data_IF_530691911733
#
_entry.id   IF_530691911733
#
_cell.length_a   1.000
_cell.length_b   1.000
_cell.length_c   1.000
_cell.angle_alpha   90.00
_cell.angle_beta   90.00
_cell.angle_gamma   90.00
#
_symmetry.space_group_name_H-M   'P 1'
#
loop_
_entity.id
_entity.type
_entity.pdbx_description
1 polymer ?
#
# COMPACT_ATOMS: atom_id res chain seq x y z
N UNK A 1 14.15 51.87 -13.60
CA UNK A 1 14.47 52.94 -14.26
C UNK A 1 13.36 53.81 -14.04
N UNK A 2 12.51 53.89 -13.66
CA UNK A 2 11.39 55.55 -13.46
C UNK A 2 12.35 55.98 -12.71
N UNK A 3 13.06 55.99 -11.51
CA UNK A 3 13.41 56.95 -10.64
C UNK A 3 14.32 58.11 -11.51
N UNK A 4 15.47 57.64 -12.38
CA UNK A 4 15.78 57.99 -13.30
C UNK A 4 15.64 59.06 -14.14
N UNK A 5 14.59 58.64 -14.56
CA UNK A 5 13.77 59.57 -15.06
C UNK A 5 13.45 60.47 -14.90
N UNK A 6 12.52 60.37 -13.54
CA UNK A 6 11.95 61.55 -12.54
C UNK A 6 12.82 62.11 -12.07
N UNK A 7 13.91 62.08 -11.59
CA UNK A 7 15.06 62.76 -11.37
C UNK A 7 15.90 63.68 -12.67
N UNK A 8 16.05 63.19 -13.50
CA UNK A 8 16.35 64.08 -14.60
C UNK A 8 15.51 65.35 -15.58
N UNK A 9 13.89 65.10 -15.07
CA UNK A 9 12.67 65.74 -14.84
C UNK A 9 12.45 66.84 -14.45
N UNK A 10 12.71 66.42 -13.20
CA UNK A 10 12.51 67.49 -11.94
C UNK A 10 13.73 68.60 -11.89
N UNK A 11 15.02 67.98 -12.18
CA UNK A 11 16.24 68.95 -12.24
C UNK A 11 16.50 69.62 -13.35
N UNK A 12 15.42 69.24 -14.54
CA UNK A 12 14.94 70.40 -15.83
C UNK A 12 13.84 71.25 -15.26
N UNK A 13 12.86 70.91 -14.64
CA UNK A 13 11.85 71.58 -14.36
C UNK A 13 12.16 72.76 -13.25
N UNK A 14 13.18 71.77 -12.53
CA UNK A 14 13.11 72.74 -10.89
C UNK A 14 14.17 74.28 -11.41
N UNK A 15 13.09 75.05 -11.26
CA UNK A 15 13.21 76.92 -11.42
C UNK A 15 13.99 77.29 -9.79
N UNK A 16 15.01 77.49 -9.62
CA UNK A 16 15.70 77.96 -8.97
C UNK A 16 15.77 79.65 -9.67
N UNK A 17 15.24 80.65 -9.24
CA UNK A 17 15.10 82.20 -9.35
C UNK A 17 15.98 82.99 -10.45
N UNK A 18 16.16 82.12 -11.98
CA UNK A 18 16.73 82.65 -12.91
C UNK A 18 17.21 81.73 -13.73
N UNK A 19 17.66 81.99 -15.28
CA UNK A 19 17.77 81.61 -16.35
C UNK A 19 18.50 80.33 -15.75
N UNK A 20 18.28 78.75 -16.46
CA UNK A 20 18.69 77.37 -16.43
C UNK A 20 20.26 77.98 -16.32
N UNK A 21 20.90 77.73 -14.70
CA UNK A 21 21.87 77.47 -14.60
C UNK A 21 23.06 76.44 -15.28
N UNK A 22 22.72 75.79 -15.90
CA UNK A 22 23.20 74.90 -17.05
C UNK A 22 23.15 75.46 -18.48
N UNK A 23 22.58 76.18 -19.19
CA UNK A 23 23.12 76.80 -20.30
C UNK A 23 23.94 77.83 -19.96
N UNK A 24 24.07 78.60 -19.01
CA UNK A 24 24.63 79.56 -18.29
C UNK A 24 26.33 78.90 -18.32
N UNK A 25 26.38 77.72 -17.92
CA UNK A 25 27.58 77.12 -17.50
C UNK A 25 28.14 75.98 -18.27
N UNK A 26 27.29 76.15 -19.92
CA UNK A 26 27.62 75.17 -20.69
C UNK A 26 27.73 73.61 -20.34
N UNK A 27 26.86 72.92 -19.63
CA UNK A 27 27.00 71.93 -18.77
C UNK A 27 26.00 70.96 -19.32
N UNK A 28 25.92 69.86 -20.24
CA UNK A 28 25.05 68.89 -20.48
C UNK A 28 24.69 67.93 -19.37
N UNK A 29 23.80 67.61 -18.95
CA UNK A 29 23.64 66.29 -18.36
C UNK A 29 23.32 64.89 -18.83
N UNK A 30 24.63 64.20 -18.94
CA UNK A 30 24.00 62.77 -19.64
C UNK A 30 23.56 61.60 -18.82
N UNK A 31 23.71 61.24 -17.49
CA UNK A 31 23.22 60.64 -16.78
C UNK A 31 23.27 60.54 -15.75
N UNK A 32 22.12 60.42 -14.52
CA UNK A 32 21.95 60.55 -13.35
C UNK A 32 21.53 59.04 -12.42
N UNK A 33 22.48 58.69 -12.04
CA UNK A 33 22.79 57.38 -10.83
C UNK A 33 22.76 57.78 -9.31
N UNK A 34 21.94 57.18 -8.62
CA UNK A 34 21.76 57.33 -7.36
C UNK A 34 23.24 56.98 -6.82
N UNK A 35 23.75 57.42 -6.04
CA UNK A 35 25.12 57.19 -5.45
C UNK A 35 25.22 56.60 -4.13
N UNK A 36 24.72 57.13 -3.23
CA UNK A 36 24.16 56.68 -1.58
C UNK A 36 22.53 56.76 -1.34
N UNK A 37 22.04 55.89 -1.13
CA UNK A 37 20.92 56.28 -0.29
C UNK A 37 21.23 56.35 1.43
N UNK A 38 20.69 57.30 2.16
CA UNK A 38 21.21 57.46 3.42
C UNK A 38 20.02 57.22 4.41
N UNK A 39 19.85 56.07 4.39
CA UNK A 39 18.40 55.73 5.53
C UNK A 39 18.68 56.40 6.84
N UNK A 40 18.20 56.72 7.41
CA UNK A 40 18.14 57.30 9.42
C UNK A 40 18.88 56.04 9.80
N UNK A 41 19.78 55.95 10.50
CA UNK A 41 20.05 54.65 11.04
C UNK A 41 19.22 54.31 12.51
N UNK A 42 18.27 55.07 12.22
CA UNK A 42 17.13 54.73 14.28
C UNK A 42 16.13 53.49 13.14
N UNK A 43 15.93 53.65 11.79
CA UNK A 43 14.83 53.11 11.38
C UNK A 43 15.44 51.53 11.17
N UNK A 44 16.56 51.59 10.34
CA UNK A 44 17.42 50.03 9.64
C UNK A 44 17.34 49.73 11.00
N UNK A 45 17.59 49.14 11.64
CA UNK A 45 17.42 48.13 13.20
C UNK A 45 15.37 47.71 13.11
N UNK A 46 15.08 48.56 13.29
CA UNK A 46 13.64 47.93 13.01
C UNK A 46 12.85 47.42 11.97
N UNK A 47 13.11 47.57 10.52
CA UNK A 47 13.34 47.35 9.32
C UNK A 47 13.74 45.85 9.27
N UNK A 48 14.92 45.45 9.73
CA UNK A 48 15.76 44.26 9.78
C UNK A 48 15.15 43.17 10.63
N UNK A 49 14.80 44.08 11.97
CA UNK A 49 13.75 42.88 12.61
C UNK A 49 12.50 42.46 11.69
N UNK A 50 11.93 43.17 11.71
CA UNK A 50 10.87 43.47 10.94
C UNK A 50 10.68 41.85 9.93
N UNK A 51 11.66 42.10 8.98
CA UNK A 51 12.05 41.51 8.03
C UNK A 51 12.40 40.04 8.34
N UNK A 52 13.35 39.82 9.55
CA UNK A 52 13.74 38.76 10.09
C UNK A 52 12.34 37.40 11.04
N UNK A 53 11.84 38.87 11.41
CA UNK A 53 10.06 38.00 11.85
C UNK A 53 9.62 37.60 11.02
N UNK A 54 9.52 38.22 9.66
CA UNK A 54 8.61 37.77 8.45
C UNK A 54 8.88 36.58 7.62
N UNK A 55 10.36 36.28 7.36
CA UNK A 55 10.90 35.62 6.88
C UNK A 55 10.82 34.39 7.92
N UNK A 56 10.77 34.23 9.19
CA UNK A 56 10.69 33.50 10.33
C UNK A 56 9.20 32.65 9.96
N UNK A 57 8.20 33.58 9.97
CA UNK A 57 6.48 33.59 9.91
C UNK A 57 6.48 32.57 8.70
N UNK A 58 7.42 32.79 7.48
CA UNK A 58 7.28 32.34 6.61
C UNK A 58 7.78 30.85 6.21
N UNK A 59 9.05 30.91 7.11
CA UNK A 59 9.35 29.48 7.01
C UNK A 59 8.67 28.48 7.84
N UNK A 60 8.32 28.97 8.84
CA UNK A 60 7.21 28.18 9.84
C UNK A 60 5.79 27.60 9.71
N UNK A 61 5.41 28.98 8.60
CA UNK A 61 4.06 28.43 7.34
C UNK A 61 4.96 27.14 6.83
N UNK A 62 6.18 27.29 5.72
CA UNK A 62 6.70 26.45 4.84
C UNK A 62 6.34 25.05 5.34
N UNK A 63 7.23 24.62 6.70
CA UNK A 63 7.26 23.66 7.75
C UNK A 63 5.97 23.49 7.96
N UNK A 64 5.38 23.83 8.40
CA UNK A 64 3.79 23.49 8.94
C UNK A 64 2.83 22.82 7.57
N UNK A 65 3.15 23.37 6.71
CA UNK A 65 2.78 23.13 5.16
C UNK A 65 3.46 21.22 5.41
N UNK A 66 4.65 20.96 4.88
CA UNK A 66 5.05 20.20 4.71
C UNK A 66 4.59 18.91 5.32
N UNK A 67 4.64 19.69 6.82
CA UNK A 67 3.84 18.27 7.77
C UNK A 67 2.58 17.67 7.49
N UNK A 68 1.63 18.75 7.16
CA UNK A 68 0.66 18.42 6.97
C UNK A 68 0.23 17.49 5.82
N UNK A 69 1.35 18.32 4.72
CA UNK A 69 1.21 17.26 3.71
C UNK A 69 1.46 16.49 3.82
N UNK A 70 2.61 15.85 4.39
CA UNK A 70 3.73 14.40 4.72
C UNK A 70 2.53 13.65 5.79
N UNK A 71 2.09 13.92 6.35
CA UNK A 71 1.15 13.29 7.29
C UNK A 71 -0.09 12.87 6.83
N UNK A 72 -0.91 13.70 5.87
CA UNK A 72 -2.13 12.84 4.53
C UNK A 72 -1.36 12.17 3.27
N UNK A 73 -0.17 12.20 3.22
CA UNK A 73 0.76 11.09 2.14
C UNK A 73 0.48 9.93 2.65
N UNK A 74 1.18 10.13 3.96
CA UNK A 74 1.78 8.89 5.02
C UNK A 74 0.40 8.00 5.28
N UNK A 75 -0.68 8.38 5.64
CA UNK A 75 -1.84 8.23 5.84
C UNK A 75 -2.43 7.62 5.00
N UNK A 76 -2.69 8.02 4.04
CA UNK A 76 -3.23 7.62 2.66
C UNK A 76 -2.33 6.20 2.28
N UNK A 77 -0.91 6.25 2.47
CA UNK A 77 -0.38 5.14 2.13
C UNK A 77 -0.42 4.11 2.81
N UNK A 78 -0.39 4.48 3.78
CA UNK A 78 -0.59 3.23 5.17
C UNK A 78 -2.21 2.44 4.99
N UNK A 79 -3.59 3.36 4.94
CA UNK A 79 -4.38 2.46 4.49
C UNK A 79 -4.00 2.19 3.39
N UNK A 80 -4.16 2.70 2.38
CA UNK A 80 -3.90 1.85 0.62
C UNK A 80 -2.83 0.10 1.33
N UNK A 81 -1.90 0.21 1.83
CA UNK A 81 -1.22 -0.48 2.29
C UNK A 81 -1.97 -1.70 3.02
N UNK A 82 -2.75 -1.37 3.84
CA UNK A 82 -3.73 -1.96 5.32
C UNK A 82 -4.88 -3.02 3.69
N UNK A 83 -5.44 -1.67 2.66
CA UNK A 83 -6.54 -2.21 2.28
C UNK A 83 -6.12 -3.39 1.16
N UNK A 84 -4.66 -3.15 0.54
CA UNK A 84 -4.36 -3.72 -0.16
C UNK A 84 -3.87 -6.10 0.50
N UNK A 85 -3.26 -5.46 1.58
CA UNK A 85 -3.05 -6.75 2.67
C UNK A 85 -4.47 -7.45 2.50
N UNK A 86 -5.08 -6.50 3.29
CA UNK A 86 -6.29 -7.31 3.35
C UNK A 86 -7.40 -7.63 2.90
N UNK A 87 -7.41 -7.33 1.04
CA UNK A 87 -7.39 -8.06 -0.07
C UNK A 87 -6.66 -9.22 -0.35
N UNK A 88 -5.79 -9.05 -0.58
CA UNK A 88 -4.36 -10.68 -0.45
C UNK A 88 -4.98 -11.89 0.32
N UNK A 89 -5.32 -11.56 1.44
CA UNK A 89 -5.44 -12.46 2.64
C UNK A 89 -7.02 -12.69 1.99
N UNK A 90 -8.49 -11.73 2.00
CA UNK A 90 -9.41 -12.22 1.38
C UNK A 90 -9.81 -13.03 0.17
N UNK A 91 -8.66 -13.44 -0.67
CA UNK A 91 -8.33 -13.58 -1.64
C UNK A 91 -7.64 -15.08 -1.74
N UNK A 92 -6.85 -14.79 -1.02
CA UNK A 92 -6.04 -16.17 0.03
C UNK A 92 -6.92 -17.30 0.48
N UNK A 93 -7.41 -16.88 1.14
CA UNK A 93 -8.24 -17.31 2.15
C UNK A 93 -9.51 -17.94 1.46
N UNK A 94 -10.04 -17.10 0.24
CA UNK A 94 -11.36 -17.75 -0.73
C UNK A 94 -10.87 -18.79 -1.52
N UNK A 95 -9.50 -18.67 -1.84
CA UNK A 95 -8.99 -19.82 -2.67
C UNK A 95 -8.56 -20.92 -1.79
N UNK A 96 -8.45 -20.55 -0.80
CA UNK A 96 -7.68 -21.93 -0.09
C UNK A 96 -9.31 -22.89 0.63
N UNK A 97 -10.48 -22.15 1.02
CA UNK A 97 -11.81 -22.40 0.77
C UNK A 97 -12.43 -22.90 -0.05
N UNK A 98 -12.11 -22.77 -1.61
CA UNK A 98 -12.57 -22.93 -2.93
C UNK A 98 -12.30 -24.91 -3.10
N UNK A 99 -10.32 -24.42 -3.26
CA UNK A 99 -9.53 -26.06 -3.27
C UNK A 99 -10.33 -26.85 -2.05
N UNK A 100 -10.18 -26.66 -0.60
CA UNK A 100 -11.09 -27.55 0.40
C UNK A 100 -12.38 -28.30 0.09
N UNK A 101 -13.03 -27.11 -0.32
CA UNK A 101 -14.49 -27.52 -0.39
C UNK A 101 -14.13 -28.88 -1.86
N UNK A 102 -13.50 -28.42 -3.06
CA UNK A 102 -13.12 -29.23 -4.22
C UNK A 102 -12.50 -30.57 -3.62
N UNK A 103 -11.78 -30.80 -2.81
CA UNK A 103 -10.87 -31.60 -2.56
C UNK A 103 -11.93 -32.67 -1.49
N UNK A 104 -12.43 -31.65 -0.66
CA UNK A 104 -13.39 -32.83 0.19
C UNK A 104 -14.50 -33.22 -0.53
N UNK A 105 -15.01 -32.76 -1.38
CA UNK A 105 -15.80 -33.11 -2.58
C UNK A 105 -15.51 -34.31 -3.29
N UNK A 106 -14.07 -34.24 -3.92
CA UNK A 106 -13.51 -35.48 -4.72
C UNK A 106 -13.69 -36.41 -3.76
N UNK A 107 -12.86 -36.42 -2.22
CA UNK A 107 -12.64 -37.35 -1.13
C UNK A 107 -14.09 -38.01 -1.44
N UNK A 108 -15.11 -37.06 -1.14
CA UNK A 108 -16.49 -37.92 -0.67
C UNK A 108 -16.76 -38.78 -2.18
N UNK A 109 -16.76 -38.12 -2.97
CA UNK A 109 -17.30 -38.51 -4.16
C UNK A 109 -16.34 -40.16 -4.24
N UNK A 110 -14.79 -40.22 -4.44
CA UNK A 110 -14.01 -41.59 -4.44
C UNK A 110 -14.52 -42.27 -3.27
N UNK A 111 -14.66 -42.16 -2.57
CA UNK A 111 -15.67 -43.06 -1.01
C UNK A 111 -16.77 -42.89 -1.45
N UNK A 112 -17.11 -42.40 -1.95
CA UNK A 112 -19.02 -42.82 -2.35
C UNK A 112 -18.98 -43.97 -3.79
N UNK A 113 -18.23 -44.13 -4.53
CA UNK A 113 -18.16 -44.92 -5.42
C UNK A 113 -17.90 -46.64 -5.00
N UNK A 114 -17.52 -47.08 -3.77
CA UNK A 114 -16.92 -48.21 -3.08
C UNK A 114 -17.14 -47.93 -1.45
N UNK A 115 -18.55 -47.58 -0.52
CA UNK A 115 -18.41 -47.39 0.51
C UNK A 115 -17.77 -48.80 1.44
N UNK A 116 -18.09 -50.22 0.92
CA UNK A 116 -17.74 -51.37 1.21
C UNK A 116 -16.26 -51.21 1.29
N UNK A 117 -15.21 -51.04 0.26
CA UNK A 117 -14.46 -51.47 -0.14
C UNK A 117 -13.05 -50.42 1.31
N UNK A 118 -13.83 -49.18 1.44
CA UNK A 118 -13.69 -47.56 2.09
C UNK A 118 -13.26 -48.27 3.84
N UNK A 119 -14.65 -49.11 3.58
CA UNK A 119 -14.63 -49.66 5.53
C UNK A 119 -13.46 -50.87 5.69
N UNK A 120 -13.67 -51.44 4.78
CA UNK A 120 -12.07 -52.51 5.06
C UNK A 120 -10.87 -51.69 4.88
N UNK A 121 -10.86 -50.90 4.06
CA UNK A 121 -9.84 -50.10 4.27
C UNK A 121 -9.00 -49.19 5.58
N UNK A 122 -9.67 -48.64 5.67
CA UNK A 122 -10.12 -47.87 7.01
C UNK A 122 -9.70 -49.02 8.46
N UNK A 123 -10.23 -50.16 8.27
CA UNK A 123 -10.45 -51.34 9.45
C UNK A 123 -8.90 -51.21 9.23
N UNK A 124 -7.93 -51.70 8.40
CA UNK A 124 -6.73 -52.25 7.76
C UNK A 124 -5.91 -51.25 8.79
N UNK A 125 -5.99 -50.05 8.22
CA UNK A 125 -5.44 -48.98 8.43
C UNK A 125 -4.86 -48.54 10.49
N UNK A 126 -6.37 -49.06 10.60
CA UNK A 126 -6.29 -49.25 12.17
C UNK A 126 -6.10 -50.64 12.73
N UNK A 127 -5.93 -51.71 12.22
CA UNK A 127 -5.08 -52.30 12.74
C UNK A 127 -3.65 -52.52 12.69
N UNK A 128 -3.29 -51.56 11.86
CA UNK A 128 -1.90 -51.33 11.38
C UNK A 128 -0.93 -50.14 12.89
N UNK A 129 -2.33 -49.64 12.92
CA UNK A 129 -2.30 -48.58 13.94
C UNK A 129 -2.42 -48.95 15.57
N UNK A 130 -2.71 -50.34 15.66
CA UNK A 130 -3.42 -50.88 17.13
C UNK A 130 -2.66 -51.72 17.22
N UNK A 131 -2.25 -52.69 16.18
CA UNK A 131 -1.77 -53.56 16.56
C UNK A 131 0.02 -53.71 16.48
N UNK A 132 0.73 -52.98 17.40
CA UNK A 132 2.00 -53.14 17.69
C UNK A 132 2.71 -54.39 18.88
N UNK A 133 3.95 -54.58 18.18
CA UNK A 133 4.74 -55.80 19.03
C UNK A 133 4.40 -55.63 20.39
N UNK A 134 3.71 -54.53 20.72
CA UNK A 134 3.92 -54.28 22.82
C UNK A 134 2.31 -54.18 23.24
N UNK A 135 1.27 -54.44 22.24
CA UNK A 135 0.08 -53.84 22.49
C UNK A 135 -0.58 -55.51 22.85
N UNK A 136 -1.09 -55.59 23.61
CA UNK A 136 -1.98 -56.75 23.69
C UNK A 136 -3.52 -55.68 24.23
N UNK A 137 -4.12 -56.04 22.79
CA UNK A 137 -5.92 -55.92 23.10
C UNK A 137 -6.71 -56.66 23.66
N UNK A 138 -7.51 -56.19 24.41
CA UNK A 138 -8.68 -57.47 24.94
C UNK A 138 -9.86 -56.92 24.37
N UNK A 139 -10.60 -57.45 23.43
CA UNK A 139 -11.53 -56.88 22.87
C UNK A 139 -13.13 -57.95 22.88
N UNK A 140 -13.85 -57.43 23.30
CA UNK A 140 -15.33 -58.50 23.09
C UNK A 140 -15.40 -58.72 21.84
N UNK A 141 -16.08 -59.87 21.76
CA UNK A 141 -16.03 -61.43 20.02
C UNK A 141 -17.50 -60.59 19.62
N UNK A 142 -17.84 -59.93 19.84
CA UNK A 142 -18.90 -58.78 19.36
C UNK A 142 -18.47 -57.62 19.15
N UNK A 143 -17.23 -57.02 19.28
CA UNK A 143 -16.59 -55.63 18.42
C UNK A 143 -16.96 -55.72 17.28
N UNK A 144 -16.79 -54.63 16.26
CA UNK A 144 -16.79 -54.47 14.56
C UNK A 144 -15.63 -54.35 14.59
N UNK A 145 -14.90 -53.97 15.22
CA UNK A 145 -13.30 -54.62 14.81
C UNK A 145 -12.45 -55.78 14.74
N UNK A 146 -13.04 -56.70 15.56
CA UNK A 146 -13.55 -58.34 15.36
C UNK A 146 -13.66 -58.92 14.15
N UNK A 147 -14.84 -58.45 14.00
CA UNK A 147 -15.79 -59.21 13.08
C UNK A 147 -15.15 -59.34 11.67
N UNK A 148 -14.42 -58.56 11.19
CA UNK A 148 -13.55 -58.62 9.32
C UNK A 148 -12.36 -60.04 10.14
N UNK A 149 -12.08 -59.91 10.93
CA UNK A 149 -10.85 -61.14 11.53
C UNK A 149 -11.55 -62.66 11.48
N UNK A 150 -12.77 -62.54 12.38
CA UNK A 150 -13.10 -64.06 12.48
C UNK A 150 -13.80 -64.14 11.33
N UNK A 151 -14.90 -63.63 10.93
CA UNK A 151 -15.92 -64.01 10.00
C UNK A 151 -15.45 -63.53 8.22
N UNK A 152 -14.22 -62.97 7.71
CA UNK A 152 -13.53 -62.87 6.43
C UNK A 152 -13.93 -61.49 5.91
N UNK A 153 -12.71 -61.07 4.97
CA UNK A 153 -13.07 -59.98 4.19
C UNK A 153 -14.62 -59.97 3.27
N UNK A 154 -15.65 -59.04 3.36
CA UNK A 154 -16.83 -58.83 2.61
C UNK A 154 -16.43 -58.90 1.75
N UNK A 155 -16.78 -59.96 0.62
CA UNK A 155 -17.07 -59.72 -0.89
C UNK A 155 -16.96 -58.25 -1.11
N UNK A 156 -16.48 -57.16 -2.25
CA UNK A 156 -16.80 -56.19 -2.56
C UNK A 156 -17.87 -56.19 -3.33
N UNK A 157 -19.12 -55.47 -3.28
CA UNK A 157 -19.90 -55.32 -3.88
C UNK A 157 -19.23 -54.83 -5.47
N UNK A 158 -19.70 -55.41 -6.35
CA UNK A 158 -19.38 -54.98 -7.88
C UNK A 158 -19.65 -53.51 -8.17
N UNK A 159 -18.37 -52.47 -8.22
CA UNK A 159 -18.37 -51.00 -8.54
C UNK A 159 -19.65 -50.91 -8.99
N UNK A 160 -20.37 -49.97 -8.31
CA UNK A 160 -21.34 -48.80 -9.08
C UNK A 160 -20.90 -48.15 -10.46
N UNK A 161 -21.16 -48.80 -11.45
CA UNK A 161 -20.42 -47.86 -12.64
C UNK A 161 -20.04 -46.64 -12.06
N UNK A 162 -18.97 -46.53 -12.46
CA UNK A 162 -17.88 -45.06 -12.27
C UNK A 162 -19.02 -44.59 -13.48
N UNK A 163 -19.47 -43.33 -13.17
CA UNK A 163 -19.99 -42.34 -13.73
C UNK A 163 -18.72 -41.59 -14.14
N UNK A 164 -18.46 -41.76 -15.55
CA UNK A 164 -17.31 -40.96 -16.69
C UNK A 164 -16.72 -39.85 -15.71
N UNK A 165 -15.61 -40.03 -15.51
CA UNK A 165 -14.58 -38.78 -15.26
C UNK A 165 -14.29 -37.77 -16.56
N UNK A 166 -15.72 -36.91 -16.25
CA UNK A 166 -15.78 -35.74 -17.28
C UNK A 166 -14.88 -34.96 -17.04
N UNK A 167 -13.73 -35.03 -18.46
CA UNK A 167 -13.01 -33.60 -19.07
C UNK A 167 -11.78 -33.43 -17.65
N UNK A 168 -10.49 -33.45 -17.80
CA UNK A 168 -9.57 -32.33 -17.02
C UNK A 168 -10.25 -31.20 -17.33
N UNK A 169 -10.61 -30.64 -16.67
CA UNK A 169 -10.70 -28.47 -16.18
C UNK A 169 -9.74 -28.64 -16.34
N UNK A 170 -9.42 -27.51 -17.95
CA UNK A 170 -8.55 -27.15 -18.61
C UNK A 170 -7.47 -26.53 -17.69
N UNK A 171 -6.21 -26.43 -17.94
CA UNK A 171 -5.64 -25.28 -18.17
C UNK A 171 -6.05 -24.08 -18.74
N UNK A 172 -6.45 -22.72 -17.78
CA UNK A 172 -6.59 -21.71 -18.81
C UNK A 172 -5.72 -20.86 -18.08
N UNK A 173 -4.92 -20.36 -19.31
CA UNK A 173 -3.49 -19.90 -19.26
C UNK A 173 -3.29 -18.42 -18.38
N UNK A 174 -2.26 -19.18 -17.85
CA UNK A 174 -1.34 -17.33 -17.52
C UNK A 174 -1.26 -16.94 -19.01
N UNK A 175 -1.75 -15.91 -19.05
CA UNK A 175 -1.51 -14.86 -20.53
C UNK A 175 -1.97 -13.52 -19.98
N UNK A 176 -0.79 -12.98 -19.38
CA UNK A 176 -0.71 -11.71 -19.25
C UNK A 176 -1.28 -11.28 -17.91
#
# INVERSE_FOLDING_TARGET
EDLSREIREQLQQGRADGEPLLERLGIEIVDARIKRINFPLGNQQAVFERMKSERQKIADRYRSAGLAESTVIRSHADRQSAELIAKADADAERIRGEAEAESTAILNQAHAADPEFYRTMRTLDAYRTILNDKTTLVLSASSGLLKMLTEGVPEAAAPAKAKSVGEPVGQKGIEN
#
